data_IF_930712892630
#
_entry.id   IF_930712892630
#
_cell.length_a   1.000
_cell.length_b   1.000
_cell.length_c   1.000
_cell.angle_alpha   90.00
_cell.angle_beta   90.00
_cell.angle_gamma   90.00
#
_symmetry.space_group_name_H-M   'P 1'
#
loop_
_entity.id
_entity.type
_entity.pdbx_description
1 polymer ?
#
# COMPACT_ATOMS: atom_id res chain seq x y z
N UNK A 1 -21.80 -8.76 -2.83
CA UNK A 1 -21.94 -7.38 -3.91
C UNK A 1 -21.34 -7.45 -4.68
N UNK A 2 -21.84 -9.08 -5.66
CA UNK A 2 -20.38 -9.15 -6.93
C UNK A 2 -21.08 -8.61 -8.30
N UNK A 3 -22.75 -8.58 -8.54
CA UNK A 3 -23.54 -7.80 -9.07
C UNK A 3 -23.72 -7.20 -8.70
N UNK A 4 -23.35 -6.17 -7.67
CA UNK A 4 -23.83 -4.38 -7.61
C UNK A 4 -22.13 -3.92 -7.94
N UNK A 5 -21.27 -4.56 -7.83
CA UNK A 5 -19.73 -3.91 -8.33
C UNK A 5 -20.36 -4.24 -9.79
N UNK A 6 -20.17 -5.46 -10.33
CA UNK A 6 -20.67 -5.30 -11.73
C UNK A 6 -21.47 -4.41 -12.37
N UNK A 7 -22.60 -3.95 -11.71
CA UNK A 7 -23.60 -2.91 -12.21
C UNK A 7 -22.63 -1.09 -12.09
N UNK A 8 -22.17 -1.22 -11.02
CA UNK A 8 -21.47 -0.22 -10.81
C UNK A 8 -20.39 0.13 -11.79
N UNK A 9 -19.48 -0.99 -12.50
CA UNK A 9 -18.48 -1.13 -13.19
C UNK A 9 -19.22 -0.16 -14.62
N UNK A 10 -20.45 -0.80 -15.01
CA UNK A 10 -21.08 -0.99 -15.88
C UNK A 10 -21.50 0.81 -16.61
N UNK A 11 -21.83 1.27 -15.12
CA UNK A 11 -22.46 2.64 -15.27
C UNK A 11 -21.11 3.92 -15.25
N UNK A 12 -19.96 3.17 -15.66
CA UNK A 12 -18.69 3.71 -14.87
C UNK A 12 -18.20 4.57 -13.81
N UNK A 13 -18.52 4.06 -12.65
CA UNK A 13 -18.46 5.46 -11.39
C UNK A 13 -17.28 3.75 -10.45
N UNK A 14 -16.85 2.92 -11.15
CA UNK A 14 -15.58 2.35 -10.20
C UNK A 14 -15.06 1.62 -11.70
N UNK A 15 -13.73 0.73 -11.62
CA UNK A 15 -13.25 -0.22 -12.17
C UNK A 15 -13.01 -1.24 -11.35
N UNK A 16 -13.12 -2.59 -11.34
CA UNK A 16 -13.20 -3.20 -10.59
C UNK A 16 -12.32 -4.56 -10.79
N UNK A 17 -11.21 -4.59 -10.19
CA UNK A 17 -10.13 -5.51 -10.47
C UNK A 17 -10.70 -6.62 -9.00
N UNK A 18 -11.07 -8.23 -9.47
CA UNK A 18 -11.21 -8.90 -8.94
C UNK A 18 -9.72 -9.71 -9.07
N UNK A 19 -9.12 -10.10 -7.74
CA UNK A 19 -8.13 -10.79 -7.74
C UNK A 19 -8.17 -12.60 -6.97
N UNK A 20 -8.91 -13.40 -7.90
CA UNK A 20 -9.43 -14.80 -7.28
C UNK A 20 -7.90 -15.79 -6.77
N UNK A 21 -7.60 -16.38 -5.42
CA UNK A 21 -6.41 -15.86 -5.38
C UNK A 21 -6.54 -18.20 -5.07
N UNK A 22 -7.50 -18.68 -5.29
CA UNK A 22 -7.43 -19.96 -5.45
C UNK A 22 -8.45 -20.61 -7.25
N UNK A 23 -7.42 -20.30 -8.06
CA UNK A 23 -8.36 -20.92 -9.44
C UNK A 23 -7.30 -21.65 -9.86
N UNK A 24 -8.08 -23.02 -9.98
CA UNK A 24 -7.73 -24.65 -10.40
C UNK A 24 -7.07 -24.28 -11.81
N UNK A 25 -5.05 -24.78 -11.36
CA UNK A 25 -4.58 -24.72 -12.53
C UNK A 25 -3.94 -23.69 -12.66
N UNK A 26 -3.46 -22.33 -11.80
CA UNK A 26 -3.19 -21.04 -11.83
C UNK A 26 -2.67 -20.75 -10.41
N UNK A 27 -1.26 -19.85 -10.19
CA UNK A 27 -0.62 -19.72 -9.57
C UNK A 27 -1.41 -18.95 -8.37
N UNK A 28 -1.31 -19.41 -7.13
CA UNK A 28 -2.46 -17.97 -6.12
C UNK A 28 -1.52 -16.35 -6.46
N UNK A 29 -2.08 -15.64 -6.97
CA UNK A 29 -2.46 -14.13 -6.71
C UNK A 29 -3.38 -13.37 -5.78
N UNK A 30 -2.81 -12.20 -5.25
CA UNK A 30 -3.24 -11.41 -4.53
C UNK A 30 -3.00 -9.94 -4.89
N UNK A 31 -3.92 -9.53 -3.98
CA UNK A 31 -4.27 -7.46 -4.62
C UNK A 31 -2.81 -7.08 -4.49
N UNK A 32 -1.66 -6.99 -3.40
CA UNK A 32 -0.33 -6.52 -3.99
C UNK A 32 0.09 -7.01 -5.05
N UNK A 33 0.30 -8.58 -5.51
CA UNK A 33 0.56 -8.42 -6.93
C UNK A 33 -0.03 -7.75 -7.93
N UNK A 34 -1.54 -7.38 -8.09
CA UNK A 34 -2.08 -6.94 -9.18
C UNK A 34 -2.11 -5.38 -9.09
N UNK A 35 -1.33 -5.02 -7.97
CA UNK A 35 -0.82 -3.50 -7.58
C UNK A 35 0.32 -3.20 -8.77
N UNK A 36 1.71 -4.32 -8.30
CA UNK A 36 2.42 -4.69 -8.54
C UNK A 36 2.44 -4.43 -10.72
N UNK A 37 1.67 -5.47 -10.80
CA UNK A 37 1.22 -5.70 -12.38
C UNK A 37 0.88 -4.69 -12.88
N UNK A 38 -0.03 -3.45 -11.88
CA UNK A 38 -0.59 -2.29 -12.44
C UNK A 38 0.01 -1.13 -12.31
N UNK A 39 1.44 -1.09 -11.86
CA UNK A 39 2.18 -0.26 -11.42
C UNK A 39 2.20 1.10 -11.80
N UNK A 40 2.43 1.21 -13.65
CA UNK A 40 2.07 2.46 -14.14
C UNK A 40 0.83 3.22 -13.97
N UNK A 41 -0.19 2.13 -14.09
CA UNK A 41 -1.50 3.10 -14.41
C UNK A 41 -1.76 3.44 -12.61
N UNK A 42 -1.40 3.00 -11.41
CA UNK A 42 -1.65 2.91 -9.74
C UNK A 42 -0.65 4.43 -10.10
N UNK A 43 0.72 4.41 -10.54
CA UNK A 43 1.56 5.84 -10.20
C UNK A 43 1.00 6.99 -10.84
N UNK A 44 0.18 6.34 -12.09
CA UNK A 44 -0.13 8.07 -12.90
C UNK A 44 -1.40 7.87 -11.66
N UNK A 45 -2.31 7.42 -11.28
CA UNK A 45 -3.07 7.77 -10.60
C UNK A 45 -2.51 8.53 -9.21
N UNK A 46 -1.40 8.04 -8.60
CA UNK A 46 -1.12 8.77 -7.21
C UNK A 46 -0.39 9.87 -7.90
N UNK A 47 0.43 9.85 -9.21
CA UNK A 47 0.67 11.77 -9.26
C UNK A 47 -0.42 12.53 -9.66
N UNK A 48 -1.94 12.19 -10.15
CA UNK A 48 -2.83 12.99 -10.62
C UNK A 48 -3.61 12.82 -8.98
N UNK A 49 -3.22 12.91 -8.14
CA UNK A 49 -3.26 13.67 -6.64
C UNK A 49 -4.72 12.30 -6.50
N UNK A 50 -4.48 10.96 -6.81
CA UNK A 50 -5.37 9.82 -6.25
C UNK A 50 -5.21 9.74 -4.62
N UNK A 51 -6.54 9.26 -3.51
CA UNK A 51 -6.55 8.92 -2.55
C UNK A 51 -6.74 7.34 -2.26
N UNK A 52 -5.61 6.62 -2.02
CA UNK A 52 -5.32 5.44 -1.44
C UNK A 52 -6.04 5.14 -0.28
N UNK A 53 -7.11 4.03 -0.18
CA UNK A 53 -7.64 3.44 0.72
C UNK A 53 -7.63 1.92 0.49
N UNK A 54 -6.92 1.84 1.99
CA UNK A 54 -6.91 -0.02 2.22
C UNK A 54 -8.04 -0.44 3.05
N UNK A 55 -8.81 -1.20 3.23
CA UNK A 55 -9.16 -2.37 4.19
C UNK A 55 -9.35 -3.78 4.49
N UNK A 56 -9.25 -3.95 5.28
CA UNK A 56 -8.87 -5.45 5.68
C UNK A 56 -7.92 -6.22 6.62
N UNK A 57 -6.93 -7.26 6.57
CA UNK A 57 -6.72 -7.75 7.53
C UNK A 57 -5.23 -7.28 7.68
N UNK A 58 -4.75 -6.82 8.97
CA UNK A 58 -4.06 -5.74 9.92
C UNK A 58 -2.82 -6.51 9.56
N UNK A 59 -3.23 -7.79 10.11
CA UNK A 59 -1.46 -8.84 10.16
C UNK A 59 -0.99 -9.68 8.89
N UNK A 60 -1.44 -9.47 7.90
CA UNK A 60 -1.33 -10.15 6.97
C UNK A 60 -1.76 -8.94 5.48
N UNK A 61 -2.26 -8.90 5.55
CA UNK A 61 -3.09 -7.91 3.90
C UNK A 61 -2.19 -6.58 3.79
N UNK A 62 -1.98 -6.00 4.94
CA UNK A 62 -1.97 -4.72 5.18
C UNK A 62 -0.53 -4.28 4.88
N UNK A 63 0.08 -5.07 5.75
CA UNK A 63 1.84 -4.89 5.19
C UNK A 63 2.11 -5.08 4.02
N UNK A 64 1.58 -6.36 3.23
CA UNK A 64 1.93 -6.34 1.97
C UNK A 64 1.08 -5.84 1.09
N UNK A 65 0.42 -5.21 1.30
CA UNK A 65 -0.34 -3.63 0.54
C UNK A 65 0.97 -2.76 0.24
N UNK A 66 1.02 -1.95 1.86
CA UNK A 66 1.84 -0.85 1.81
C UNK A 66 3.43 -1.30 0.89
N UNK A 67 3.62 -2.45 1.08
CA UNK A 67 5.79 -2.80 0.71
C UNK A 67 5.21 -2.64 -0.77
N UNK A 68 3.86 -3.31 -1.63
CA UNK A 68 3.62 -3.06 -3.27
C UNK A 68 3.78 -1.50 -3.40
N UNK A 69 3.06 -0.51 -2.65
CA UNK A 69 3.01 0.83 -2.78
C UNK A 69 4.54 1.52 -2.97
N UNK A 70 5.07 0.96 -2.19
CA UNK A 70 6.35 1.24 -1.61
C UNK A 70 7.50 0.84 -3.13
N UNK A 71 7.08 -0.48 -3.39
CA UNK A 71 8.06 -1.33 -4.23
C UNK A 71 7.95 -0.70 -5.72
N UNK A 72 6.09 -0.23 -6.21
CA UNK A 72 6.05 0.55 -7.22
C UNK A 72 6.42 2.34 -7.59
N UNK A 73 6.93 2.79 -6.01
CA UNK A 73 7.56 3.99 -6.02
C UNK A 73 8.92 3.74 -6.42
N UNK A 74 9.34 2.86 -5.78
CA UNK A 74 10.64 2.50 -6.34
C UNK A 74 11.22 2.42 -7.45
N UNK A 75 10.41 1.68 -8.12
CA UNK A 75 10.39 1.26 -9.68
C UNK A 75 10.13 2.56 -10.21
N UNK A 76 8.92 3.49 -10.62
CA UNK A 76 9.20 4.68 -11.19
C UNK A 76 10.15 5.98 -10.82
N UNK A 77 10.28 6.18 -9.66
CA UNK A 77 11.24 6.89 -9.14
C UNK A 77 12.96 6.84 -9.30
N UNK A 78 12.99 5.51 -9.61
CA UNK A 78 14.92 4.76 -8.96
C UNK A 78 15.25 5.58 -7.47
N UNK A 79 14.34 5.88 -7.12
CA UNK A 79 14.59 6.13 -5.25
C UNK A 79 14.99 4.92 -4.27
N UNK A 80 15.37 5.26 -3.79
CA UNK A 80 15.44 4.25 -2.39
C UNK A 80 14.47 3.93 -1.28
N UNK A 81 14.20 2.31 -0.65
CA UNK A 81 13.57 1.88 -0.03
C UNK A 81 13.19 3.21 1.09
N UNK A 82 14.02 3.81 1.52
CA UNK A 82 13.97 5.25 2.44
C UNK A 82 13.32 5.77 2.42
N UNK A 83 13.65 6.05 0.77
CA UNK A 83 12.24 7.33 0.17
C UNK A 83 11.32 7.08 -0.16
N UNK A 84 10.97 5.72 0.01
CA UNK A 84 9.61 5.27 -0.45
C UNK A 84 8.98 4.93 1.14
N UNK A 85 9.53 4.97 2.35
CA UNK A 85 8.66 5.07 3.21
C UNK A 85 8.47 6.54 3.59
N UNK A 86 9.40 7.30 3.44
CA UNK A 86 9.19 8.89 3.26
C UNK A 86 8.34 9.01 3.21
N UNK A 87 8.35 8.46 1.69
CA UNK A 87 7.44 9.33 0.59
C UNK A 87 5.64 8.59 1.41
N UNK A 88 5.77 7.79 1.87
CA UNK A 88 4.49 6.65 1.97
C UNK A 88 4.11 7.52 3.47
N UNK A 89 4.89 8.10 4.76
CA UNK A 89 4.08 8.39 5.39
C UNK A 89 4.09 9.87 5.09
N UNK A 90 4.86 10.44 4.53
CA UNK A 90 4.30 12.03 3.90
C UNK A 90 2.69 11.86 3.10
N UNK A 91 2.46 11.18 2.21
CA UNK A 91 1.13 10.49 1.91
C UNK A 91 -0.10 9.96 3.25
N UNK A 92 0.09 9.55 4.17
CA UNK A 92 -0.02 9.95 5.33
C UNK A 92 -0.98 10.82 6.07
N UNK A 93 0.01 11.81 6.11
CA UNK A 93 -0.01 13.10 6.83
C UNK A 93 -0.87 13.76 5.99
N UNK A 94 -1.03 13.89 4.48
CA UNK A 94 -1.97 14.59 3.68
C UNK A 94 -3.08 14.01 3.45
N UNK A 95 -3.26 12.74 3.92
CA UNK A 95 -4.36 11.86 3.91
C UNK A 95 -5.19 11.56 2.89
N UNK A 96 -4.10 11.07 2.22
CA UNK A 96 -3.97 10.29 0.61
C UNK A 96 -4.02 8.92 0.89
N UNK A 97 -3.24 8.73 2.21
CA UNK A 97 -2.98 6.93 2.32
C UNK A 97 -3.78 6.77 3.35
N UNK A 98 -5.15 6.19 3.71
CA UNK A 98 -5.95 5.47 4.49
C UNK A 98 -6.13 4.31 5.12
N UNK A 99 -5.66 3.65 6.17
CA UNK A 99 -6.20 2.29 6.10
C UNK A 99 -7.00 2.07 7.00
N UNK A 100 -7.87 1.08 6.78
CA UNK A 100 -8.89 0.75 8.05
C UNK A 100 -8.72 -0.89 8.13
N UNK A 101 -8.19 -1.27 9.30
CA UNK A 101 -7.29 -2.60 9.48
C UNK A 101 -7.66 -3.02 10.51
N UNK A 102 -8.07 -4.59 10.68
CA UNK A 102 -8.97 -5.52 11.93
C UNK A 102 -7.54 -6.35 11.80
N UNK A 103 -7.27 -6.85 12.75
CA UNK A 103 -6.93 -8.33 13.08
C UNK A 103 -6.03 -8.57 13.87
N UNK A 104 -4.87 -7.74 13.91
CA UNK A 104 -3.51 -7.61 14.79
C UNK A 104 -3.52 -7.53 16.08
N UNK A 105 -3.29 -7.77 16.92
CA UNK A 105 -2.98 -6.93 18.45
C UNK A 105 -2.50 -5.66 18.10
N UNK A 106 -3.22 -4.64 18.90
CA UNK A 106 -2.94 -3.32 18.30
C UNK A 106 -1.14 -3.07 18.94
N UNK A 107 -0.57 -2.72 17.90
CA UNK A 107 0.22 -1.07 18.95
C UNK A 107 -0.66 0.01 18.43
N UNK A 108 -1.22 0.44 19.32
CA UNK A 108 -2.35 1.76 19.45
C UNK A 108 -1.73 2.87 18.48
N UNK A 109 -2.69 2.89 17.45
CA UNK A 109 -2.73 4.25 16.86
C UNK A 109 -2.92 5.09 17.84
N UNK A 110 -2.16 6.52 17.77
CA UNK A 110 -1.86 7.47 18.66
C UNK A 110 -1.38 7.32 20.14
N UNK A 111 -0.14 7.88 19.93
CA UNK A 111 1.13 8.28 20.98
C UNK A 111 1.25 9.49 20.45
N UNK A 112 0.47 10.47 20.94
CA UNK A 112 0.64 11.78 21.01
C UNK A 112 1.81 11.77 21.61
N UNK A 113 2.63 12.60 21.13
CA UNK A 113 4.06 12.62 21.74
C UNK A 113 4.47 13.57 22.79
N UNK A 114 3.98 12.69 24.27
CA UNK A 114 5.12 13.94 24.93
C UNK A 114 6.29 14.20 24.97
N UNK A 115 6.63 15.48 25.47
CA UNK A 115 7.71 16.12 25.08
C UNK A 115 8.21 15.48 27.06
N UNK A 116 9.36 14.41 26.09
CA UNK A 116 10.64 14.58 27.09
C UNK A 116 11.19 13.48 26.93
N UNK A 117 12.86 13.44 26.23
CA UNK A 117 14.10 13.20 26.36
C UNK A 117 14.73 12.64 24.69
N UNK A 118 15.86 13.04 25.18
CA UNK A 118 16.74 12.65 23.85
C UNK A 118 17.86 11.30 24.19
N UNK A 119 17.81 10.62 23.38
CA UNK A 119 19.57 9.75 23.04
C UNK A 119 19.51 9.26 21.54
N UNK A 120 20.75 9.69 21.34
CA UNK A 120 21.46 8.92 19.85
C UNK A 120 21.43 7.36 19.71
N UNK A 121 21.26 6.97 18.21
CA UNK A 121 21.94 5.67 18.30
C UNK A 121 21.67 5.62 16.42
N UNK A 122 22.69 5.60 15.37
CA UNK A 122 22.68 5.25 14.31
C UNK A 122 22.18 4.14 13.29
N UNK A 123 21.70 4.01 12.57
CA UNK A 123 21.18 3.23 11.34
C UNK A 123 22.32 3.04 10.20
N UNK A 124 22.84 1.89 10.21
CA UNK A 124 23.51 1.66 9.08
C UNK A 124 22.29 1.51 7.86
N UNK A 125 22.74 2.13 6.11
CA UNK A 125 22.48 1.97 5.40
C UNK A 125 22.43 0.70 4.29
N UNK A 126 21.03 -0.25 4.41
CA UNK A 126 21.93 -1.54 3.50
C UNK A 126 20.88 -1.31 1.95
N UNK A 127 21.46 -1.08 1.10
CA UNK A 127 20.74 -1.12 -0.17
C UNK A 127 20.37 -1.99 -0.85
N UNK A 128 19.38 -1.69 -1.39
CA UNK A 128 18.54 -2.88 -1.99
C UNK A 128 19.32 -3.24 -3.58
N UNK A 129 19.97 -4.31 -3.19
CA UNK A 129 20.68 -4.75 -4.49
C UNK A 129 19.54 -6.09 -5.21
N UNK A 130 19.14 -5.56 -6.84
CA UNK A 130 18.19 -6.27 -7.77
C UNK A 130 19.76 -7.47 -8.42
N UNK A 131 19.06 -8.77 -8.29
CA UNK A 131 19.66 -9.57 -9.96
C UNK A 131 18.38 -10.48 -9.74
#
# INVERSE_FOLDING_TARGET
YHDELQDFEKMGVVRVLAVPSRVPGQPKIYVQNRILEQHADVWRLIEAGAVIFVCGNASTMAPAVRRAFMDVFCQQTGKSQADADTWLTDLRADHRYLEDIWGGSAAPADSVPSHDTAAMGGSAAVPCEGA
#
